data_IF_884364499357
#
_entry.id   IF_884364499357
#
_cell.length_a   1.000
_cell.length_b   1.000
_cell.length_c   1.000
_cell.angle_alpha   90.00
_cell.angle_beta   90.00
_cell.angle_gamma   90.00
#
_symmetry.space_group_name_H-M   'P 1'
#
loop_
_entity.id
_entity.type
_entity.pdbx_description
1 polymer ?
#
# COMPACT_ATOMS: atom_id res chain seq x y z
N UNK A 1 -13.22 3.86 10.28
CA UNK A 1 -12.32 3.63 11.48
C UNK A 1 -11.47 2.44 11.17
N UNK A 2 -9.75 3.31 10.99
CA UNK A 2 -8.48 2.39 11.00
C UNK A 2 -8.63 1.46 11.93
N UNK A 3 -8.09 0.65 12.25
CA UNK A 3 -7.40 -0.09 13.38
C UNK A 3 -6.15 0.39 13.84
N UNK A 4 -5.61 0.10 15.05
CA UNK A 4 -4.50 0.53 15.70
C UNK A 4 -2.82 -0.34 14.70
N UNK A 5 -3.12 -1.51 14.50
CA UNK A 5 -2.23 -2.17 13.70
C UNK A 5 -2.57 -1.23 11.80
N UNK A 6 -3.15 -0.56 11.21
CA UNK A 6 -3.50 -0.48 10.28
C UNK A 6 -2.30 1.57 10.13
N UNK A 7 -3.37 1.84 11.80
CA UNK A 7 -2.36 3.76 12.05
C UNK A 7 -0.43 2.47 12.26
N UNK A 8 0.11 1.89 12.54
CA UNK A 8 1.50 1.45 12.71
C UNK A 8 1.65 1.20 11.99
N UNK A 9 1.04 0.65 11.13
CA UNK A 9 1.60 -0.12 9.75
C UNK A 9 1.88 1.51 8.47
N UNK A 10 0.56 1.86 8.58
CA UNK A 10 1.09 3.50 8.06
C UNK A 10 2.17 4.03 8.25
N UNK A 11 2.50 4.31 9.50
CA UNK A 11 3.72 4.89 10.13
C UNK A 11 4.74 4.61 9.83
N UNK A 12 4.83 2.95 10.12
CA UNK A 12 6.04 2.07 9.51
C UNK A 12 5.90 2.54 7.76
N UNK A 13 4.97 2.70 6.69
CA UNK A 13 5.32 3.10 5.30
C UNK A 13 6.47 4.17 5.32
N UNK A 14 5.40 5.12 5.91
CA UNK A 14 6.09 6.48 6.04
C UNK A 14 7.78 6.86 6.50
N UNK A 15 7.87 6.02 7.09
CA UNK A 15 9.28 5.91 7.49
C UNK A 15 10.08 5.43 6.76
N UNK A 16 9.67 4.04 6.42
CA UNK A 16 10.14 3.35 4.52
C UNK A 16 10.20 4.55 3.94
N UNK A 17 9.23 5.64 3.53
CA UNK A 17 9.23 6.49 2.38
C UNK A 17 10.37 7.11 2.92
N UNK A 18 10.47 7.65 3.71
CA UNK A 18 11.63 8.60 4.21
C UNK A 18 13.25 8.16 4.08
N UNK A 19 13.05 6.94 4.48
CA UNK A 19 14.58 6.50 4.30
C UNK A 19 14.47 6.03 2.90
N UNK A 20 13.69 5.68 1.86
CA UNK A 20 13.50 5.84 0.72
C UNK A 20 14.31 7.03 -0.18
N UNK A 21 13.82 7.83 0.16
CA UNK A 21 13.94 9.17 -0.03
C UNK A 21 14.84 9.79 0.12
N UNK A 22 15.74 9.75 1.34
CA UNK A 22 17.32 9.67 1.69
C UNK A 22 17.84 9.16 0.62
N UNK A 23 17.81 8.04 0.47
CA UNK A 23 18.95 7.51 -0.69
C UNK A 23 18.86 7.87 -2.01
N UNK A 24 17.56 8.46 -2.22
CA UNK A 24 17.39 9.67 -3.38
C UNK A 24 18.23 11.06 -3.41
N UNK A 25 18.17 11.34 -2.19
CA UNK A 25 19.11 12.38 -2.39
C UNK A 25 18.40 13.40 -1.84
N UNK A 26 18.67 14.69 -1.42
CA UNK A 26 17.76 15.91 -1.71
C UNK A 26 17.80 17.00 -3.04
N UNK A 27 16.18 17.89 -2.79
CA UNK A 27 16.39 18.37 -4.36
C UNK A 27 15.54 17.93 -4.77
N UNK A 28 14.70 16.39 -5.27
CA UNK A 28 13.58 15.99 -5.49
C UNK A 28 12.64 16.41 -5.68
N UNK A 29 11.60 16.70 -7.07
CA UNK A 29 10.34 16.85 -6.87
C UNK A 29 9.77 16.42 -5.32
N UNK A 30 8.53 17.08 -5.43
CA UNK A 30 7.65 16.57 -4.54
C UNK A 30 7.25 15.38 -5.16
N UNK A 31 6.74 14.68 -4.26
CA UNK A 31 6.24 13.11 -5.03
C UNK A 31 5.49 13.29 -4.06
N UNK A 32 4.14 12.44 -4.67
CA UNK A 32 2.40 12.45 -4.28
C UNK A 32 2.56 11.05 -4.11
N UNK A 33 1.76 10.17 -2.29
CA UNK A 33 2.00 9.07 -2.35
C UNK A 33 0.18 8.45 -2.11
N UNK A 34 -0.19 7.39 -2.98
CA UNK A 34 -1.52 6.83 -2.57
C UNK A 34 -1.00 5.90 -2.10
N UNK A 35 -1.25 5.45 -0.42
CA UNK A 35 -1.37 4.65 0.27
C UNK A 35 -2.31 3.38 0.55
N UNK A 36 -2.13 2.12 0.10
CA UNK A 36 -3.26 1.15 0.30
C UNK A 36 -2.70 0.28 1.14
N UNK A 37 -4.06 -0.36 1.58
CA UNK A 37 -3.53 -1.77 2.36
C UNK A 37 -3.91 -3.00 0.77
N UNK A 38 -3.60 -4.28 0.82
CA UNK A 38 -3.96 -5.36 -0.12
C UNK A 38 -3.75 -6.18 1.08
N UNK A 39 -4.58 -7.32 0.72
CA UNK A 39 -4.48 -8.69 1.77
C UNK A 39 -3.10 -9.22 0.73
N UNK A 40 -2.17 -9.86 1.80
CA UNK A 40 -1.03 -10.60 1.67
C UNK A 40 -1.46 -11.70 0.66
N UNK A 41 -2.34 -12.33 0.87
CA UNK A 41 -3.32 -13.19 -0.03
C UNK A 41 -4.68 -13.22 0.47
N UNK A 42 -5.63 -13.91 -0.67
CA UNK A 42 -6.76 -13.52 -0.96
C UNK A 42 -7.68 -14.10 0.38
N UNK A 43 -7.01 -14.98 1.30
CA UNK A 43 -7.64 -15.93 2.83
C UNK A 43 -6.90 -15.79 3.82
N UNK A 44 -5.75 -14.24 3.98
CA UNK A 44 -5.13 -13.74 5.22
C UNK A 44 -5.77 -12.47 5.71
N UNK A 45 -6.31 -12.37 6.91
CA UNK A 45 -6.69 -11.54 7.31
C UNK A 45 -5.38 -10.78 7.72
N UNK A 46 -3.97 -10.83 7.40
CA UNK A 46 -2.43 -10.15 7.01
C UNK A 46 -3.03 -8.83 5.81
N UNK A 47 -2.93 -7.64 5.96
CA UNK A 47 -2.72 -6.64 4.85
C UNK A 47 -1.49 -5.47 5.15
N UNK A 48 -0.61 -5.96 3.63
CA UNK A 48 0.40 -5.43 3.38
C UNK A 48 0.29 -3.80 2.97
N UNK A 49 0.46 -3.01 4.48
CA UNK A 49 0.69 -1.51 3.08
C UNK A 49 1.29 -1.01 1.89
N UNK A 50 1.28 -0.32 1.21
CA UNK A 50 1.78 -0.35 0.10
C UNK A 50 1.49 0.89 -0.41
N UNK A 51 2.74 1.80 -0.91
CA UNK A 51 2.44 3.03 -1.48
C UNK A 51 2.93 3.14 -3.45
N UNK A 52 1.79 4.01 -3.33
CA UNK A 52 2.63 4.01 -5.24
C UNK A 52 2.75 5.42 -5.19
N UNK A 53 3.93 5.36 -5.91
CA UNK A 53 4.17 6.81 -6.05
C UNK A 53 4.04 7.64 -6.95
N UNK A 54 4.22 8.93 -7.08
CA UNK A 54 4.21 10.28 -8.19
C UNK A 54 4.98 11.34 -8.17
N UNK A 55 5.43 11.27 -8.65
CA UNK A 55 6.68 12.71 -9.13
C UNK A 55 6.49 13.71 -9.37
N UNK A 56 5.98 14.95 -8.60
CA UNK A 56 5.17 15.82 -9.14
C UNK A 56 5.99 16.67 -9.71
N UNK A 57 5.73 17.31 -10.71
CA UNK A 57 7.11 18.23 -12.27
C UNK A 57 6.83 19.25 -11.54
N UNK A 58 8.50 19.75 -11.41
CA UNK A 58 8.81 21.04 -10.73
C UNK A 58 8.28 22.07 -11.15
N UNK A 59 7.66 22.09 -13.09
CA UNK A 59 6.65 23.48 -13.34
C UNK A 59 5.68 23.16 -13.24
N UNK A 60 5.01 22.17 -12.85
CA UNK A 60 4.00 22.09 -11.98
C UNK A 60 3.50 23.37 -10.90
N UNK A 61 4.92 23.44 -10.23
CA UNK A 61 4.64 23.98 -8.89
C UNK A 61 4.99 25.35 -8.97
N UNK A 62 5.91 25.55 -9.76
CA UNK A 62 6.46 26.80 -10.03
C UNK A 62 5.58 27.66 -11.10
N UNK A 63 4.54 27.34 -12.11
CA UNK A 63 3.18 27.80 -12.56
C UNK A 63 2.25 28.35 -11.43
N UNK A 64 2.21 27.73 -10.35
CA UNK A 64 1.38 28.19 -9.33
C UNK A 64 2.02 29.02 -8.14
N UNK A 65 1.77 30.50 -7.77
CA UNK A 65 2.42 31.33 -6.60
C UNK A 65 2.09 30.59 -5.38
N UNK A 66 0.77 29.87 -5.37
CA UNK A 66 0.44 28.93 -3.85
C UNK A 66 1.36 27.97 -3.94
N UNK A 67 1.95 26.96 -4.91
CA UNK A 67 2.77 25.82 -4.49
C UNK A 67 1.97 24.88 -4.17
N UNK A 68 2.60 23.86 -3.95
CA UNK A 68 1.76 22.61 -3.20
C UNK A 68 0.59 22.58 -2.75
N UNK A 69 0.41 23.12 -2.09
CA UNK A 69 -1.18 23.42 -1.65
C UNK A 69 -2.42 22.83 -2.31
N UNK A 70 -2.35 23.95 -3.26
CA UNK A 70 -3.06 24.56 -4.16
C UNK A 70 -2.56 23.99 -5.68
N UNK A 71 -1.66 23.13 -5.53
CA UNK A 71 -1.49 21.66 -6.66
C UNK A 71 -2.38 20.88 -6.07
N UNK A 72 -2.10 19.92 -4.86
CA UNK A 72 -3.22 19.03 -4.27
C UNK A 72 -4.52 19.66 -4.54
N UNK A 73 -5.07 20.60 -4.20
CA UNK A 73 -6.49 21.00 -4.55
C UNK A 73 -7.11 20.60 -5.62
N UNK A 74 -5.96 21.37 -6.82
CA UNK A 74 -6.31 21.11 -8.01
C UNK A 74 -6.58 19.67 -8.53
N UNK A 75 -5.22 18.95 -8.64
CA UNK A 75 -5.87 17.75 -8.44
C UNK A 75 -6.85 16.45 -7.65
N UNK A 76 -7.26 17.17 -6.68
CA UNK A 76 -8.71 16.72 -5.97
C UNK A 76 -9.90 16.98 -6.87
N UNK A 77 -9.85 18.45 -7.46
CA UNK A 77 -10.79 18.76 -8.22
C UNK A 77 -10.68 18.01 -9.25
N UNK A 78 -9.61 17.46 -10.13
CA UNK A 78 -9.51 17.22 -11.81
C UNK A 78 -9.73 15.87 -11.45
N UNK A 79 -9.72 14.72 -10.21
CA UNK A 79 -10.06 13.84 -9.73
C UNK A 79 -11.96 13.75 -9.81
N UNK A 80 -12.14 14.53 -9.57
CA UNK A 80 -13.83 15.27 -8.99
C UNK A 80 -14.94 15.13 -10.47
N UNK A 81 -13.94 15.56 -11.34
CA UNK A 81 -14.25 16.36 -13.02
C UNK A 81 -13.76 15.96 -13.92
N UNK A 82 -13.37 14.40 -14.42
CA UNK A 82 -12.31 13.58 -15.29
C UNK A 82 -11.79 14.67 -16.80
N UNK A 83 -13.41 15.00 -17.14
CA UNK A 83 -13.60 15.55 -18.25
C UNK A 83 -13.23 17.31 -18.32
N UNK A 84 -13.19 17.95 -17.28
CA UNK A 84 -12.52 18.88 -17.36
C UNK A 84 -11.43 19.09 -17.93
N UNK A 85 -10.94 20.49 -18.35
CA UNK A 85 -9.91 20.79 -19.23
C UNK A 85 -8.47 20.64 -17.81
N UNK A 86 -7.27 20.46 -17.95
CA UNK A 86 -6.42 20.45 -16.68
C UNK A 86 -5.33 20.74 -17.40
N UNK A 87 -4.58 21.40 -16.96
CA UNK A 87 -2.97 20.98 -17.43
C UNK A 87 -2.42 19.72 -17.07
N UNK A 88 -3.13 19.18 -15.71
CA UNK A 88 -2.57 17.74 -15.22
C UNK A 88 -3.05 16.56 -15.44
N UNK A 89 -3.82 16.69 -16.64
CA UNK A 89 -4.87 15.45 -17.10
C UNK A 89 -4.07 14.19 -17.47
N UNK A 90 -2.52 14.41 -17.72
CA UNK A 90 -1.75 13.03 -17.93
C UNK A 90 -1.27 12.64 -16.33
N UNK A 91 -1.16 13.29 -15.29
CA UNK A 91 -0.92 12.97 -14.11
C UNK A 91 -2.06 12.61 -13.49
N UNK A 92 -3.26 13.17 -13.77
CA UNK A 92 -4.56 12.38 -13.40
C UNK A 92 -4.86 11.00 -13.74
N UNK A 93 -4.91 10.92 -15.13
CA UNK A 93 -5.05 9.63 -15.95
C UNK A 93 -3.90 8.58 -15.40
N UNK A 94 -2.65 8.80 -14.99
CA UNK A 94 -1.83 7.57 -14.38
C UNK A 94 -2.49 7.88 -12.96
N UNK A 95 -2.82 8.53 -12.20
CA UNK A 95 -3.45 8.57 -10.88
C UNK A 95 -4.76 7.62 -10.86
N UNK A 96 -5.29 7.70 -11.93
CA UNK A 96 -7.00 7.24 -12.42
C UNK A 96 -6.35 5.98 -12.83
N UNK A 97 -5.77 5.21 -13.65
CA UNK A 97 -5.52 4.31 -14.34
C UNK A 97 -4.75 3.27 -13.29
N UNK A 98 -4.26 3.77 -12.36
CA UNK A 98 -3.32 3.29 -10.85
C UNK A 98 -4.44 2.73 -9.95
N UNK A 99 -4.76 3.63 -9.74
CA UNK A 99 -6.24 3.47 -8.57
C UNK A 99 -6.80 2.49 -9.13
N UNK A 100 -6.98 2.47 -10.52
CA UNK A 100 -8.35 1.26 -11.15
C UNK A 100 -7.12 0.01 -11.77
N UNK A 101 -6.25 0.38 -11.38
CA UNK A 101 -5.38 -1.24 -11.86
C UNK A 101 -5.35 -1.59 -10.69
N UNK A 102 -4.72 -0.87 -9.34
CA UNK A 102 -4.84 -1.52 -8.00
C UNK A 102 -5.68 -2.21 -8.05
N UNK A 103 -5.54 -3.64 -7.49
CA UNK A 103 -6.51 -4.60 -7.73
C UNK A 103 -7.63 -4.88 -7.29
N UNK A 104 -8.92 -4.77 -7.50
CA UNK A 104 -9.95 -4.75 -6.45
C UNK A 104 -10.61 -5.41 -5.30
N UNK A 105 -9.39 -5.97 -4.71
CA UNK A 105 -9.44 -6.19 -2.80
C UNK A 105 -8.06 -5.02 -2.40
N UNK A 106 -7.37 -4.15 -3.20
CA UNK A 106 -6.93 -2.62 -2.39
C UNK A 106 -7.88 -1.65 -2.00
N UNK A 107 -7.85 -1.43 -0.36
CA UNK A 107 -8.46 -0.74 0.13
C UNK A 107 -7.21 0.87 0.31
N UNK A 108 -8.09 2.00 -0.11
CA UNK A 108 -7.46 3.20 0.30
C UNK A 108 -7.20 3.17 1.74
N UNK A 109 -6.01 3.45 2.15
CA UNK A 109 -5.72 3.89 3.35
C UNK A 109 -5.06 5.43 3.33
N UNK A 110 -4.89 6.45 2.86
CA UNK A 110 -4.24 7.65 2.90
C UNK A 110 -3.77 7.95 1.56
N UNK A 111 -3.62 9.49 1.63
CA UNK A 111 -2.84 9.79 0.48
C UNK A 111 -1.79 10.90 1.24
N UNK A 112 -0.67 10.82 1.08
CA UNK A 112 0.68 11.39 1.27
C UNK A 112 1.56 12.26 0.65
N UNK A 113 1.97 13.42 0.69
CA UNK A 113 3.14 14.08 -0.09
C UNK A 113 4.34 14.23 0.79
N UNK A 114 5.36 13.54 0.04
CA UNK A 114 7.00 14.07 0.18
C UNK A 114 7.65 15.25 -0.30
N UNK A 115 8.09 16.13 0.45
CA UNK A 115 8.55 17.36 -0.30
C UNK A 115 9.85 17.69 0.52
N UNK A 116 10.64 18.76 0.30
CA UNK A 116 11.75 19.83 0.80
C UNK A 116 11.12 20.84 1.14
N UNK A 117 11.40 21.49 2.25
CA UNK A 117 11.01 22.05 3.19
C UNK A 117 11.99 22.94 4.00
N UNK A 118 11.53 24.26 4.18
CA UNK A 118 12.78 25.09 5.11
C UNK A 118 12.07 25.54 6.48
N UNK A 119 12.39 24.83 7.76
CA UNK A 119 11.98 25.05 9.21
C UNK A 119 12.90 25.88 9.95
N UNK A 120 12.25 26.22 10.58
CA UNK A 120 12.73 27.18 11.73
C UNK A 120 13.32 26.32 13.37
N UNK A 121 14.90 25.83 13.52
CA UNK A 121 15.79 25.06 14.12
C UNK A 121 16.34 25.68 14.59
N UNK A 122 16.21 25.78 16.12
CA UNK A 122 16.90 26.54 17.10
C UNK A 122 17.27 28.08 16.62
N UNK A 123 16.28 29.16 16.32
CA UNK A 123 16.58 30.35 15.60
C UNK A 123 17.22 30.39 14.05
N UNK A 124 17.90 29.14 13.26
CA UNK A 124 18.22 28.97 12.05
C UNK A 124 17.42 28.62 11.25
N UNK A 125 17.04 28.75 9.82
CA UNK A 125 16.61 28.13 9.03
C UNK A 125 17.20 26.82 8.71
N UNK A 126 16.54 26.02 8.40
CA UNK A 126 17.32 24.59 8.09
C UNK A 126 16.74 24.05 7.14
N UNK A 127 17.30 23.31 6.42
CA UNK A 127 16.57 22.32 5.30
C UNK A 127 15.69 20.78 6.16
N UNK A 128 14.85 21.18 5.59
CA UNK A 128 13.87 19.40 6.25
C UNK A 128 13.08 18.68 5.03
N UNK A 129 13.53 17.22 5.42
CA UNK A 129 12.84 16.90 4.49
C UNK A 129 10.99 16.51 5.01
N UNK A 130 10.10 16.68 4.53
CA UNK A 130 8.89 16.59 4.92
C UNK A 130 8.06 15.48 4.48
N UNK A 131 7.02 14.84 5.15
CA UNK A 131 5.76 13.92 4.83
C UNK A 131 4.94 14.11 5.49
N UNK A 132 3.71 14.75 5.32
CA UNK A 132 2.25 14.64 5.15
C UNK A 132 1.77 13.99 4.56
N UNK A 133 0.65 13.15 5.08
CA UNK A 133 -0.08 12.35 5.06
C UNK A 133 -1.63 12.66 5.75
N UNK A 134 -2.79 12.05 4.94
CA UNK A 134 -4.17 11.84 5.84
C UNK A 134 -4.84 11.11 5.52
N UNK A 135 -5.05 10.25 6.67
CA UNK A 135 -5.70 9.01 6.37
C UNK A 135 -7.18 8.58 5.75
N UNK A 136 -7.86 7.62 5.92
CA UNK A 136 -9.52 7.53 5.31
C UNK A 136 -10.33 8.25 6.94
N UNK A 137 -9.64 7.69 8.35
CA UNK A 137 -10.59 8.60 9.55
C UNK A 137 -10.47 9.98 9.28
N UNK A 138 -9.01 10.52 8.69
CA UNK A 138 -9.17 12.21 8.84
C UNK A 138 -8.08 12.54 9.89
N UNK A 139 -6.94 11.54 10.54
CA UNK A 139 -6.10 11.73 11.07
C UNK A 139 -5.04 12.47 10.15
N UNK A 140 -4.32 13.25 10.76
CA UNK A 140 -2.86 14.20 10.43
C UNK A 140 -1.54 13.20 10.47
N UNK A 141 -0.87 12.79 10.10
CA UNK A 141 0.29 12.29 10.38
C UNK A 141 1.45 13.33 9.54
N UNK A 142 2.73 13.87 10.27
CA UNK A 142 3.93 14.85 10.14
C UNK A 142 4.68 13.99 10.02
N UNK A 143 5.89 13.68 9.53
CA UNK A 143 7.13 13.26 9.36
C UNK A 143 8.00 14.28 8.89
N UNK A 144 8.81 15.11 9.92
CA UNK A 144 9.86 16.24 9.80
C UNK A 144 11.21 15.17 10.04
N UNK A 145 12.08 15.48 8.86
CA UNK A 145 13.50 14.87 8.88
C UNK A 145 14.53 16.05 8.51
N UNK A 146 14.87 16.92 9.44
CA UNK A 146 15.98 18.16 9.19
C UNK A 146 17.20 17.17 8.50
N UNK A 147 18.12 18.19 8.01
CA UNK A 147 18.91 17.95 6.87
C UNK A 147 19.97 17.12 8.23
N UNK A 148 20.70 16.41 8.19
CA UNK A 148 21.99 16.32 8.47
C UNK A 148 21.27 15.45 10.07
N UNK A 149 20.60 15.65 10.32
CA UNK A 149 20.47 14.84 11.64
C UNK A 149 19.59 13.16 11.06
N UNK A 150 19.88 12.21 12.06
CA UNK A 150 19.88 10.53 11.73
C UNK A 150 18.47 10.36 12.22
N UNK A 151 17.42 11.05 12.78
CA UNK A 151 16.74 10.79 13.61
C UNK A 151 14.94 11.87 13.10
N UNK A 152 14.27 10.92 12.05
CA UNK A 152 12.77 11.63 11.69
C UNK A 152 11.93 11.56 13.04
N UNK A 153 11.16 12.94 12.78
CA UNK A 153 10.20 13.05 13.58
C UNK A 153 8.59 12.90 13.02
N UNK A 154 8.29 11.58 13.81
CA UNK A 154 7.03 11.24 13.18
C UNK A 154 5.61 12.00 14.45
N UNK A 155 4.77 12.85 13.67
CA UNK A 155 3.71 12.96 14.95
C UNK A 155 2.50 12.25 13.95
N UNK A 156 1.59 12.16 14.81
CA UNK A 156 -0.02 11.54 14.11
C UNK A 156 -0.70 12.73 15.42
N UNK A 157 -1.60 13.16 14.61
CA UNK A 157 -2.91 13.95 15.19
C UNK A 157 -3.71 13.61 15.16
N UNK A 158 -4.79 12.62 15.98
CA UNK A 158 -6.44 12.26 15.75
C UNK A 158 -7.39 13.15 15.37
N UNK A 159 -6.78 14.55 15.68
CA UNK A 159 -7.66 15.54 15.72
C UNK A 159 -6.99 16.79 15.36
N UNK A 160 -6.70 16.76 13.80
CA UNK A 160 -5.93 18.17 13.71
C UNK A 160 -6.93 19.65 13.59
N UNK A 161 -6.70 20.35 14.36
CA UNK A 161 -7.07 21.69 14.71
C UNK A 161 -7.25 22.46 13.60
N UNK A 162 -7.73 23.37 13.17
CA UNK A 162 -7.61 24.23 11.86
C UNK A 162 -6.73 25.20 11.75
N UNK A 163 -6.09 25.46 13.02
CA UNK A 163 -4.81 26.58 13.28
C UNK A 163 -3.54 25.87 12.93
N UNK A 164 -3.30 24.76 13.14
CA UNK A 164 -2.29 23.33 13.45
C UNK A 164 -2.01 22.92 12.35
N UNK A 165 -2.57 22.80 11.86
CA UNK A 165 -2.28 22.17 10.19
C UNK A 165 -1.48 22.73 9.17
N UNK A 166 -0.87 21.14 9.02
CA UNK A 166 -0.31 21.86 7.67
C UNK A 166 -0.75 22.21 6.19
N UNK A 167 -0.18 23.07 5.69
CA UNK A 167 -0.98 23.91 4.29
C UNK A 167 -1.39 23.00 3.27
N UNK A 168 -0.43 21.77 3.37
CA UNK A 168 -0.71 20.62 2.10
C UNK A 168 -2.16 19.85 2.88
N UNK A 169 -2.45 19.92 4.15
CA UNK A 169 -3.14 18.81 4.45
C UNK A 169 -4.68 19.05 3.90
N UNK A 170 -4.79 20.53 3.82
CA UNK A 170 -6.86 20.70 3.53
C UNK A 170 -6.88 20.28 1.61
N UNK A 171 -5.73 20.02 0.89
CA UNK A 171 -5.34 19.93 -0.18
C UNK A 171 -4.99 18.04 -0.06
N UNK A 172 -4.99 17.37 0.42
CA UNK A 172 -4.55 16.09 0.94
C UNK A 172 -6.11 15.08 1.67
N UNK A 173 -7.21 16.26 2.15
CA UNK A 173 -8.26 15.82 2.63
C UNK A 173 -9.24 15.68 1.15
N UNK A 174 -8.95 16.88 0.24
CA UNK A 174 -9.59 17.15 -0.70
C UNK A 174 -9.51 15.79 -1.77
N UNK A 175 -7.92 15.46 -1.83
CA UNK A 175 -7.76 14.27 -2.58
C UNK A 175 -8.39 12.49 -2.01
N UNK A 176 -8.39 12.66 -0.82
CA UNK A 176 -9.15 11.48 -0.51
C UNK A 176 -10.64 11.52 -0.53
N UNK A 177 -11.47 12.69 -0.51
CA UNK A 177 -12.41 12.87 -1.10
C UNK A 177 -12.85 12.58 -2.17
N UNK A 178 -12.08 13.02 -3.02
CA UNK A 178 -12.27 12.83 -4.44
C UNK A 178 -12.05 11.38 -5.12
N UNK A 179 -10.90 10.30 -4.39
CA UNK A 179 -10.48 9.04 -4.45
C UNK A 179 -11.95 7.99 -4.24
N UNK A 180 -12.10 8.28 -2.76
CA UNK A 180 -13.48 7.92 -2.05
C UNK A 180 -14.77 7.52 -2.79
N UNK A 181 -15.17 8.96 -3.46
CA UNK A 181 -16.28 8.72 -4.23
C UNK A 181 -16.25 8.07 -5.18
N UNK A 182 -15.54 7.73 -6.33
CA UNK A 182 -14.95 7.10 -7.19
C UNK A 182 -15.31 5.75 -7.10
N UNK A 183 -14.47 5.23 -5.44
CA UNK A 183 -15.08 3.71 -5.62
C UNK A 183 -16.36 3.63 -5.15
N UNK A 184 -17.21 4.42 -4.72
CA UNK A 184 -18.47 4.28 -4.32
C UNK A 184 -19.36 3.93 -5.95
N UNK A 185 -18.99 5.03 -7.13
CA UNK A 185 -19.70 5.58 -8.29
C UNK A 185 -19.47 3.89 -9.15
N UNK A 186 -18.67 3.27 -8.75
CA UNK A 186 -18.03 2.07 -10.05
C UNK A 186 -18.91 0.77 -9.80
N UNK A 187 -19.92 0.44 -8.71
CA UNK A 187 -20.64 -0.48 -7.78
C UNK A 187 -22.08 -0.68 -8.30
N UNK A 188 -22.47 -0.07 -9.41
CA UNK A 188 -23.89 0.20 -9.93
C UNK A 188 -23.71 -0.30 -11.42
N UNK A 189 -23.93 -1.28 -11.80
CA UNK A 189 -23.35 -1.97 -13.17
C UNK A 189 -23.98 -3.36 -12.73
N UNK A 190 -25.15 -3.82 -13.15
CA UNK A 190 -25.40 -5.22 -13.68
C UNK A 190 -25.55 -6.32 -12.68
N UNK A 191 -26.68 -6.54 -12.28
CA UNK A 191 -27.17 -7.82 -11.60
C UNK A 191 -27.89 -8.78 -13.16
N UNK A 192 -26.79 -9.33 -13.37
CA UNK A 192 -27.32 -10.48 -14.05
C UNK A 192 -27.61 -11.89 -14.04
N UNK A 193 -28.21 -12.73 -13.38
CA UNK A 193 -28.82 -14.04 -13.48
C UNK A 193 -27.24 -14.59 -14.27
N UNK A 194 -26.78 -15.75 -13.16
CA UNK A 194 -26.63 -17.36 -13.84
C UNK A 194 -26.26 -18.06 -12.85
N UNK A 195 -27.21 -19.46 -13.08
CA UNK A 195 -26.80 -20.68 -12.09
C UNK A 195 -25.52 -21.07 -12.20
N UNK A 196 -25.62 -22.09 -11.15
CA UNK A 196 -24.10 -22.70 -11.00
C UNK A 196 -23.55 -23.56 -11.67
N UNK A 197 -22.82 -23.51 -12.41
CA UNK A 197 -22.27 -24.71 -13.24
C UNK A 197 -20.76 -24.81 -11.97
N UNK A 198 -21.08 -25.89 -11.96
CA UNK A 198 -19.51 -27.21 -11.63
C UNK A 198 -18.22 -26.70 -12.19
N UNK A 199 -17.59 -25.91 -12.25
CA UNK A 199 -15.35 -26.23 -12.21
C UNK A 199 -14.96 -27.27 -12.11
N UNK A 200 -14.60 -28.02 -13.29
CA UNK A 200 -13.64 -29.25 -12.98
C UNK A 200 -11.93 -28.39 -13.52
N UNK A 201 -11.01 -29.04 -12.55
CA UNK A 201 -9.40 -29.15 -13.24
C UNK A 201 -8.64 -27.86 -12.67
N UNK A 202 -7.68 -28.28 -11.97
CA UNK A 202 -6.70 -27.26 -11.12
C UNK A 202 -5.47 -26.63 -11.93
N UNK A 203 -5.22 -25.63 -12.08
CA UNK A 203 -3.89 -24.40 -12.56
C UNK A 203 -3.07 -24.38 -11.18
N UNK A 204 -1.68 -24.09 -11.34
CA UNK A 204 -1.01 -23.70 -10.83
C UNK A 204 -0.92 -22.29 -9.86
N UNK A 205 -2.72 -21.50 -9.40
CA UNK A 205 -2.96 -20.58 -9.20
C UNK A 205 -3.50 -20.19 -8.05
N UNK A 206 -3.95 -21.82 -6.92
CA UNK A 206 -4.32 -22.22 -6.33
C UNK A 206 -3.95 -22.14 -4.70
N UNK A 207 -3.83 -21.39 -3.62
CA UNK A 207 -3.30 -21.16 -2.18
C UNK A 207 -3.24 -22.90 -2.12
N UNK A 208 -1.79 -23.20 -1.66
CA UNK A 208 -2.05 -24.31 -0.50
C UNK A 208 -2.39 -24.31 0.24
N UNK A 209 -2.05 -23.02 1.19
CA UNK A 209 -2.36 -22.68 2.65
C UNK A 209 -4.07 -21.68 2.62
N UNK A 210 -4.83 -22.10 3.59
CA UNK A 210 -5.95 -21.74 4.00
C UNK A 210 -6.18 -21.22 5.26
N UNK A 211 -6.89 -20.53 5.81
CA UNK A 211 -7.59 -20.08 6.83
C UNK A 211 -8.44 -20.91 7.03
N UNK A 212 -8.46 -21.41 8.23
CA UNK A 212 -9.59 -22.48 9.14
C UNK A 212 -9.81 -21.82 10.26
N UNK A 213 -11.26 -21.88 10.71
CA UNK A 213 -11.39 -22.31 11.83
C UNK A 213 -12.46 -20.89 12.46
N UNK A 214 -13.23 -20.46 12.81
CA UNK A 214 -14.10 -19.40 13.27
C UNK A 214 -13.19 -17.85 12.98
N UNK A 215 -12.15 -17.94 13.50
CA UNK A 215 -10.97 -16.78 13.78
C UNK A 215 -10.33 -16.48 12.99
N UNK A 216 -9.92 -17.34 11.85
CA UNK A 216 -9.26 -17.43 11.13
C UNK A 216 -7.59 -17.57 11.40
N UNK A 217 -7.55 -17.80 12.69
CA UNK A 217 -6.16 -17.44 13.23
C UNK A 217 -5.10 -19.08 12.89
N UNK A 218 -5.79 -20.15 12.51
CA UNK A 218 -5.46 -21.37 11.94
C UNK A 218 -5.26 -20.93 10.37
N UNK A 219 -3.72 -22.10 10.21
CA UNK A 219 -4.02 -22.01 8.69
C UNK A 219 -3.57 -24.11 8.12
N UNK A 220 -4.68 -24.36 7.44
CA UNK A 220 -5.14 -25.49 6.52
C UNK A 220 -4.11 -25.53 5.45
N UNK A 221 -3.26 -26.60 5.15
CA UNK A 221 -3.07 -26.94 4.26
C UNK A 221 -4.15 -27.61 3.09
N UNK A 222 -4.57 -27.33 2.30
CA UNK A 222 -5.33 -27.54 1.49
C UNK A 222 -5.19 -29.26 0.66
N UNK A 223 -3.83 -29.80 -0.13
CA UNK A 223 -2.93 -30.86 -0.18
C UNK A 223 -3.29 -31.65 0.75
N UNK A 224 -3.04 -31.46 2.36
CA UNK A 224 -2.88 -32.68 3.14
C UNK A 224 -4.16 -32.94 4.36
N UNK A 225 -4.91 -31.84 4.43
CA UNK A 225 -5.54 -31.49 4.89
C UNK A 225 -5.29 -30.92 6.71
N UNK A 226 -3.77 -31.08 7.07
CA UNK A 226 -3.11 -30.60 8.46
C UNK A 226 -3.45 -28.86 8.48
N UNK A 227 -3.23 -28.98 10.01
CA UNK A 227 -4.29 -27.42 10.87
C UNK A 227 -2.98 -27.19 11.39
N UNK A 228 -1.95 -25.75 10.90
CA UNK A 228 -1.18 -25.53 12.47
C UNK A 228 -0.07 -26.54 11.93
N UNK A 229 0.49 -27.35 11.20
CA UNK A 229 1.37 -28.11 11.22
C UNK A 229 2.71 -27.79 9.92
N UNK A 230 2.65 -25.97 10.03
CA UNK A 230 3.76 -25.55 9.03
C UNK A 230 5.01 -24.65 9.49
N UNK A 231 5.79 -24.55 8.83
CA UNK A 231 7.24 -23.58 8.76
C UNK A 231 6.94 -22.41 8.02
N UNK A 232 7.32 -20.82 8.72
CA UNK A 232 7.06 -19.90 8.20
C UNK A 232 8.49 -19.40 8.51
N UNK A 233 9.38 -18.81 7.38
CA UNK A 233 10.36 -17.70 7.18
C UNK A 233 10.18 -16.85 6.79
N UNK A 234 10.91 -15.69 7.14
CA UNK A 234 11.34 -14.53 6.30
C UNK A 234 12.64 -14.32 5.70
N UNK A 235 13.09 -14.58 4.80
CA UNK A 235 14.79 -14.45 4.46
C UNK A 235 14.74 -13.27 3.90
N UNK A 236 16.14 -12.48 3.24
CA UNK A 236 16.15 -11.15 2.79
C UNK A 236 16.39 -12.28 1.00
N UNK A 237 16.16 -11.25 0.23
CA UNK A 237 15.66 -11.73 -0.96
C UNK A 237 16.53 -11.77 -2.01
N UNK A 238 16.41 -13.12 -2.18
CA UNK A 238 17.24 -13.74 -3.35
C UNK A 238 17.66 -12.58 -4.33
N UNK A 239 16.85 -12.28 -5.26
CA UNK A 239 16.85 -11.00 -5.97
C UNK A 239 17.35 -9.59 -5.71
N UNK A 240 18.05 -9.82 -4.45
CA UNK A 240 19.10 -8.04 -4.28
C UNK A 240 18.01 -7.21 -3.55
N UNK A 241 16.73 -7.31 -3.49
CA UNK A 241 15.48 -5.96 -3.00
C UNK A 241 14.76 -6.78 -2.56
N UNK A 242 14.02 -6.48 -0.62
CA UNK A 242 13.09 -6.90 -0.11
C UNK A 242 13.44 -8.30 0.66
N UNK A 243 12.80 -8.61 1.22
CA UNK A 243 12.43 -9.58 1.79
C UNK A 243 11.55 -11.40 0.87
N UNK A 244 11.86 -12.37 0.89
CA UNK A 244 11.18 -13.36 0.27
C UNK A 244 10.49 -13.94 1.72
N UNK A 245 9.29 -14.39 1.24
CA UNK A 245 8.56 -15.16 2.68
C UNK A 245 8.50 -16.69 2.01
N UNK A 246 8.19 -17.66 3.30
CA UNK A 246 8.27 -18.86 3.08
C UNK A 246 7.24 -19.38 3.53
N UNK A 247 6.52 -20.74 3.26
CA UNK A 247 5.79 -21.42 4.06
C UNK A 247 5.44 -22.87 3.70
N UNK A 248 5.67 -23.30 4.69
CA UNK A 248 6.00 -25.40 4.06
C UNK A 248 5.17 -25.77 5.10
N UNK A 249 4.31 -27.39 4.84
CA UNK A 249 3.59 -27.76 5.73
C UNK A 249 4.35 -29.15 5.78
N UNK A 250 4.90 -29.02 7.40
CA UNK A 250 5.45 -30.14 7.86
C UNK A 250 4.65 -31.41 7.73
N UNK A 251 3.77 -31.64 7.04
CA UNK A 251 2.89 -33.04 6.98
C UNK A 251 3.23 -33.85 5.25
N UNK A 252 3.03 -32.92 4.42
CA UNK A 252 3.05 -32.88 3.27
C UNK A 252 4.45 -32.43 2.41
N UNK A 253 4.89 -31.32 3.24
CA UNK A 253 6.30 -30.36 2.30
C UNK A 253 5.48 -29.83 1.20
N UNK A 254 4.28 -29.57 0.85
CA UNK A 254 3.67 -28.62 -0.10
C UNK A 254 4.14 -27.23 0.58
N UNK A 255 4.73 -26.56 -0.64
CA UNK A 255 5.52 -25.07 -0.09
C UNK A 255 4.71 -23.74 -1.10
N UNK A 256 4.49 -23.04 -0.58
CA UNK A 256 4.31 -21.77 -1.02
C UNK A 256 6.13 -20.23 -0.69
N UNK A 257 5.97 -19.76 -2.16
CA UNK A 257 7.48 -18.65 -2.07
C UNK A 257 6.15 -17.27 -2.13
N UNK A 258 7.00 -16.48 -1.75
CA UNK A 258 6.37 -15.02 -2.51
C UNK A 258 7.73 -14.34 -2.17
N UNK A 259 7.80 -13.81 -3.39
CA UNK A 259 9.47 -12.75 -4.01
C UNK A 259 8.45 -11.14 -4.00
N UNK A 260 9.40 -10.64 -4.00
CA UNK A 260 8.76 -9.25 -4.52
C UNK A 260 8.64 -8.52 -5.65
N UNK A 261 9.68 -9.81 -7.16
CA UNK A 261 10.16 -9.79 -8.11
C UNK A 261 9.19 -10.48 -9.32
N UNK A 262 9.15 -11.73 -8.94
CA UNK A 262 8.57 -12.84 -8.91
C UNK A 262 7.31 -13.29 -8.39
N UNK A 263 6.56 -12.67 -7.64
CA UNK A 263 5.45 -12.80 -6.74
C UNK A 263 5.13 -13.81 -5.97
N UNK A 264 4.05 -14.31 -6.16
CA UNK A 264 3.58 -15.60 -5.56
C UNK A 264 3.49 -17.33 -6.19
N UNK A 265 4.55 -17.70 -5.67
CA UNK A 265 4.32 -19.08 -5.86
C UNK A 265 4.00 -20.71 -5.51
N UNK A 266 3.17 -21.55 -5.93
CA UNK A 266 2.40 -22.72 -5.18
C UNK A 266 3.27 -23.35 -5.43
N UNK A 267 4.05 -24.83 -4.66
CA UNK A 267 4.54 -25.87 -5.38
C UNK A 267 3.60 -26.71 -4.34
N UNK A 268 3.04 -27.27 -4.40
CA UNK A 268 1.68 -28.56 -4.18
C UNK A 268 2.83 -29.93 -4.12
N UNK A 269 3.21 -30.23 -2.98
CA UNK A 269 3.53 -31.90 -3.08
C UNK A 269 2.65 -32.79 -3.42
N UNK A 270 3.26 -34.13 -4.01
CA UNK A 270 2.33 -34.85 -4.30
C UNK A 270 1.84 -35.96 -2.89
N UNK A 271 0.76 -35.94 -2.73
CA UNK A 271 -0.03 -36.29 -1.66
C UNK A 271 -1.15 -37.44 -1.94
N UNK A 272 -1.57 -38.01 -0.97
CA UNK A 272 -0.81 -39.08 -0.15
C UNK A 272 0.50 -39.06 -0.99
N UNK A 273 2.08 -39.21 -0.06
CA UNK A 273 2.83 -39.71 -0.16
C UNK A 273 2.49 -41.39 -1.62
N UNK A 274 3.30 -41.09 -2.66
CA UNK A 274 3.10 -42.43 -3.14
C UNK A 274 3.59 -43.64 -2.11
N UNK A 275 3.06 -44.76 -2.03
CA UNK A 275 3.88 -46.05 -0.85
C UNK A 275 5.19 -45.98 -1.82
N UNK A 276 6.38 -45.77 -1.09
CA UNK A 276 7.61 -46.34 -1.60
C UNK A 276 7.29 -47.88 -1.88
N UNK A 277 7.79 -48.32 -3.20
CA UNK A 277 8.35 -49.45 -3.43
C UNK A 277 9.58 -49.63 -3.29
N UNK A 278 9.48 -50.20 -1.61
CA UNK A 278 10.90 -51.08 -1.34
C UNK A 278 10.90 -52.03 -2.48
N UNK A 279 12.25 -51.79 -3.69
CA UNK A 279 12.98 -52.23 -4.51
C UNK A 279 13.78 -53.13 -3.93
N UNK A 280 13.46 -54.37 -4.06
CA UNK A 280 14.46 -55.39 -3.50
C UNK A 280 15.86 -55.85 -3.64
#
# INVERSE_FOLDING_TARGET
MLSFTAVHALAGCLLTTDVDAEHLGWGQPPTLLLIHTRPLHTASPAHAVRSVEFPLRRDDLLTDPAGLPALLHRLAAGLRQPDAATPYRAALDTIVRLIRATEPDARLLAWATCYDDILTIGDAPGQARRIDAVDTDGRLYQLSHPRGDDRPLLLIDDSPGPSDVPATYPGLTALLTATTQKSSSGDHGTHGKAGPLRRPDGSDEEPIFITWGPDGTSLRCQVCGAVDEFVQDEMPSMAGYGEDTYIRCSRCGSVETSDPIFGWRAKPAPWPASPQRDEP
#
